data_IF_611551528771
#
_entry.id   IF_611551528771
#
_cell.length_a   1.000
_cell.length_b   1.000
_cell.length_c   1.000
_cell.angle_alpha   90.00
_cell.angle_beta   90.00
_cell.angle_gamma   90.00
#
_symmetry.space_group_name_H-M   'P 1'
#
loop_
_entity.id
_entity.type
_entity.pdbx_description
1 polymer ?
#
# COMPACT_ATOMS: atom_id res chain seq x y z
N UNK A 1 20.91 5.52 8.16
CA UNK A 1 20.39 4.46 7.38
C UNK A 1 19.56 5.78 6.48
N UNK A 2 19.63 5.28 4.98
CA UNK A 2 18.96 6.19 3.80
C UNK A 2 17.59 6.01 4.07
N UNK A 3 16.84 7.42 4.90
CA UNK A 3 15.38 7.41 4.15
C UNK A 3 15.04 7.36 2.92
N UNK A 4 14.30 6.90 2.37
CA UNK A 4 13.39 6.92 1.16
C UNK A 4 12.14 7.46 1.34
N UNK A 5 11.21 8.26 0.33
CA UNK A 5 10.01 8.21 0.49
C UNK A 5 9.32 7.16 0.24
N UNK A 6 7.88 7.18 -0.10
CA UNK A 6 7.32 6.38 -1.08
C UNK A 6 7.36 6.53 -2.45
N UNK A 7 7.61 7.66 -3.17
CA UNK A 7 7.79 7.73 -4.32
C UNK A 7 9.17 7.36 -5.22
N UNK A 8 10.00 6.97 -4.14
CA UNK A 8 11.93 6.61 -4.12
C UNK A 8 11.46 5.07 -4.06
N UNK A 9 10.88 4.62 -3.43
CA UNK A 9 10.56 3.15 -3.19
C UNK A 9 9.81 2.88 -4.55
N UNK A 10 8.68 3.64 -5.12
CA UNK A 10 7.81 3.31 -6.51
C UNK A 10 8.85 3.26 -8.00
N UNK A 11 10.02 4.84 -7.89
CA UNK A 11 10.74 4.17 -8.84
C UNK A 11 11.82 3.12 -9.37
N UNK A 12 12.15 3.35 -7.64
CA UNK A 12 13.20 2.25 -7.59
C UNK A 12 12.49 0.76 -8.12
N UNK A 13 11.52 0.43 -7.85
CA UNK A 13 10.71 -0.74 -8.17
C UNK A 13 10.16 -0.72 -9.68
N UNK A 14 9.83 0.62 -9.92
CA UNK A 14 9.76 0.62 -11.59
C UNK A 14 10.82 0.49 -12.34
N UNK A 15 11.69 1.01 -12.00
CA UNK A 15 13.60 1.02 -12.67
C UNK A 15 13.55 -0.61 -12.91
N UNK A 16 13.96 -1.27 -11.61
CA UNK A 16 14.05 -2.32 -11.20
C UNK A 16 13.48 -3.73 -12.03
N UNK A 17 12.35 -3.77 -12.30
CA UNK A 17 10.96 -4.69 -13.01
C UNK A 17 10.75 -3.93 -14.15
N UNK A 18 11.70 -2.74 -14.69
CA UNK A 18 11.14 -1.99 -16.13
C UNK A 18 9.68 -2.23 -16.36
N UNK A 19 8.77 -1.51 -15.37
CA UNK A 19 7.22 -1.51 -15.48
C UNK A 19 6.74 -0.51 -15.86
N UNK A 20 5.94 -0.45 -17.03
CA UNK A 20 5.03 0.60 -17.90
C UNK A 20 3.74 1.22 -17.44
N UNK A 21 3.03 0.41 -16.17
CA UNK A 21 1.80 1.63 -15.94
C UNK A 21 1.85 1.36 -14.39
N UNK A 22 0.85 2.11 -13.96
CA UNK A 22 0.81 2.88 -12.65
C UNK A 22 -0.42 3.21 -12.39
N UNK A 23 -1.05 2.87 -11.55
CA UNK A 23 -2.20 3.37 -11.02
C UNK A 23 -2.12 3.60 -9.36
N UNK A 24 -2.38 5.29 -9.12
CA UNK A 24 -2.55 5.71 -7.81
C UNK A 24 -4.25 5.69 -7.36
N UNK A 25 -4.25 4.99 -6.26
CA UNK A 25 -5.45 5.33 -5.43
C UNK A 25 -5.79 6.04 -3.95
N UNK A 26 -6.21 7.10 -4.88
CA UNK A 26 -5.85 8.24 -3.12
C UNK A 26 -4.74 9.39 -3.55
N UNK A 27 -4.98 9.98 -4.84
CA UNK A 27 -3.84 10.85 -5.06
C UNK A 27 -4.18 12.10 -4.77
N UNK A 28 -4.97 12.63 -4.00
CA UNK A 28 -5.54 13.72 -2.89
C UNK A 28 -5.00 15.12 -4.13
N UNK A 29 -3.65 15.14 -3.68
CA UNK A 29 -2.48 16.62 -4.30
C UNK A 29 -1.69 15.63 -5.32
N UNK A 30 -1.56 16.03 -6.43
CA UNK A 30 -0.99 14.87 -7.39
C UNK A 30 0.65 15.16 -7.13
N UNK A 31 0.71 16.74 -6.51
CA UNK A 31 2.07 16.90 -6.26
C UNK A 31 2.75 16.65 -5.25
N UNK A 32 2.27 15.80 -4.23
CA UNK A 32 2.66 14.86 -2.97
C UNK A 32 3.11 13.77 -3.48
N UNK A 33 3.07 13.16 -4.03
CA UNK A 33 3.22 11.82 -5.10
C UNK A 33 2.74 11.44 -6.42
N UNK A 34 1.86 11.55 -7.25
CA UNK A 34 1.73 10.97 -8.71
C UNK A 34 2.54 11.99 -9.51
N UNK A 35 3.04 13.08 -9.34
CA UNK A 35 3.83 13.95 -10.07
C UNK A 35 5.06 13.48 -10.39
N UNK A 36 5.95 12.93 -9.26
CA UNK A 36 7.05 12.39 -8.94
C UNK A 36 7.78 10.73 -9.36
N UNK A 37 6.11 10.52 -10.12
CA UNK A 37 6.45 8.96 -10.33
C UNK A 37 7.54 8.71 -11.88
N UNK A 38 8.30 8.03 -12.31
CA UNK A 38 8.90 8.05 -13.33
C UNK A 38 8.29 7.13 -14.11
N UNK A 39 7.29 7.33 -14.53
CA UNK A 39 6.93 6.39 -15.56
C UNK A 39 5.50 7.00 -16.81
N UNK A 40 5.59 6.88 -17.66
CA UNK A 40 4.70 6.91 -19.13
C UNK A 40 3.17 7.21 -18.71
N UNK A 41 3.09 5.63 -18.54
CA UNK A 41 1.45 5.30 -18.44
C UNK A 41 1.09 5.56 -17.37
N UNK A 42 0.50 6.26 -16.35
CA UNK A 42 0.04 6.12 -15.12
C UNK A 42 -1.57 7.17 -14.82
N UNK A 43 -1.94 6.71 -14.23
CA UNK A 43 -3.85 7.02 -13.83
C UNK A 43 -3.74 6.93 -12.49
N UNK A 44 -4.53 8.42 -11.47
CA UNK A 44 -5.02 8.52 -10.55
C UNK A 44 -6.18 9.03 -10.48
N UNK A 45 -6.29 8.27 -8.94
CA UNK A 45 -7.98 8.51 -8.51
C UNK A 45 -7.75 9.24 -7.17
N UNK A 46 -9.32 10.07 -7.18
CA UNK A 46 -9.41 10.55 -5.87
C UNK A 46 -10.71 10.93 -5.97
N UNK A 47 -11.65 10.71 -5.12
CA UNK A 47 -13.07 11.38 -4.88
C UNK A 47 -13.19 12.83 -4.81
N UNK A 48 -12.15 13.41 -4.44
CA UNK A 48 -12.25 15.63 -3.27
C UNK A 48 -10.56 15.12 -3.84
N UNK A 49 -9.87 15.81 -5.14
CA UNK A 49 -8.93 16.07 -5.53
C UNK A 49 -8.89 17.38 -5.76
N UNK A 50 -7.43 17.99 -5.09
CA UNK A 50 -6.60 19.43 -4.88
C UNK A 50 -5.80 19.41 -5.93
N UNK A 51 -6.39 18.87 -7.05
CA UNK A 51 -5.53 18.88 -8.26
C UNK A 51 -6.06 18.11 -9.29
N UNK A 52 -5.69 18.32 -10.83
CA UNK A 52 -6.07 17.44 -12.12
C UNK A 52 -5.57 15.82 -11.70
N UNK A 53 -6.73 14.92 -11.47
CA UNK A 53 -6.85 13.29 -11.69
C UNK A 53 -6.93 13.15 -12.92
N UNK A 54 -7.06 11.71 -13.17
CA UNK A 54 -7.46 10.90 -14.15
C UNK A 54 -8.93 10.44 -13.86
N UNK A 55 -9.16 10.04 -12.69
CA UNK A 55 -10.91 9.92 -12.43
C UNK A 55 -11.08 10.40 -11.50
N UNK A 56 -12.30 11.23 -11.04
CA UNK A 56 -12.71 11.88 -10.08
C UNK A 56 -13.80 10.60 -9.70
N UNK A 57 -13.87 10.12 -8.49
CA UNK A 57 -14.30 9.38 -7.79
C UNK A 57 -13.63 8.25 -6.82
N UNK A 58 -14.50 7.37 -6.31
CA UNK A 58 -13.81 6.17 -5.40
C UNK A 58 -13.04 5.52 -5.78
N UNK A 59 -12.13 4.74 -5.06
CA UNK A 59 -11.79 3.45 -6.28
C UNK A 59 -12.55 2.45 -6.58
N UNK A 60 -13.65 2.13 -5.54
CA UNK A 60 -14.68 0.82 -6.08
C UNK A 60 -15.30 1.72 -7.19
N UNK A 61 -15.70 2.70 -7.22
CA UNK A 61 -16.13 3.58 -8.73
C UNK A 61 -15.34 2.85 -9.90
N UNK A 62 -13.83 3.66 -9.87
CA UNK A 62 -13.24 3.07 -10.50
C UNK A 62 -13.38 1.61 -10.80
N UNK A 63 -12.78 0.69 -9.95
CA UNK A 63 -12.35 -0.72 -10.41
C UNK A 63 -13.80 -1.31 -11.17
N UNK A 64 -15.27 -0.56 -10.88
CA UNK A 64 -16.16 -1.32 -11.26
C UNK A 64 -16.53 -0.73 -12.93
N UNK A 65 -15.80 0.66 -13.44
CA UNK A 65 -16.11 1.08 -14.71
C UNK A 65 -14.94 0.46 -15.44
N UNK A 66 -13.41 -0.21 -15.24
CA UNK A 66 -13.12 -0.52 -15.59
C UNK A 66 -13.22 -2.56 -16.15
N UNK A 67 -12.43 -2.74 -17.52
CA UNK A 67 -12.94 -4.09 -17.81
C UNK A 67 -11.71 -4.89 -17.43
N UNK A 68 -11.73 -6.45 -16.85
CA UNK A 68 -10.89 -7.27 -16.46
C UNK A 68 -9.26 -7.22 -17.40
N UNK A 69 -9.39 -6.90 -18.49
CA UNK A 69 -8.32 -6.71 -19.45
C UNK A 69 -7.27 -5.43 -19.47
N UNK A 70 -7.48 -4.45 -18.54
CA UNK A 70 -7.00 -3.08 -17.78
C UNK A 70 -6.17 -3.65 -16.82
N UNK A 71 -4.64 -3.87 -17.17
CA UNK A 71 -3.66 -4.49 -15.22
C UNK A 71 -2.55 -3.15 -15.62
N UNK A 72 -2.07 -3.37 -14.32
CA UNK A 72 -1.23 -2.38 -14.07
C UNK A 72 0.22 -3.07 -13.60
N UNK A 73 0.96 -2.28 -13.71
CA UNK A 73 2.70 -2.99 -13.36
C UNK A 73 2.74 -2.78 -11.88
N UNK A 74 2.43 -1.62 -11.05
CA UNK A 74 2.50 -1.84 -10.24
C UNK A 74 1.56 -0.63 -9.64
N UNK A 75 0.78 -0.61 -8.73
CA UNK A 75 -0.46 0.10 -7.65
C UNK A 75 -0.22 0.67 -6.42
N UNK A 76 -0.54 2.03 -6.77
CA UNK A 76 -0.53 2.49 -5.19
C UNK A 76 -1.45 2.81 -4.38
N UNK A 77 -1.41 2.44 -3.04
CA UNK A 77 -2.54 2.54 -2.38
C UNK A 77 -2.46 3.37 -1.32
N UNK A 78 -3.00 4.75 -1.14
CA UNK A 78 -2.98 5.88 -0.51
C UNK A 78 -3.87 6.82 -0.32
N UNK A 79 -5.71 5.65 -0.32
CA UNK A 79 -6.64 6.69 -0.12
C UNK A 79 -7.46 6.72 1.01
N UNK A 80 -8.43 5.86 1.28
CA UNK A 80 -8.84 6.11 2.97
C UNK A 80 -8.70 5.00 4.08
N UNK A 81 -7.94 5.51 4.91
CA UNK A 81 -7.08 5.00 5.50
C UNK A 81 -7.42 4.11 6.42
N UNK A 82 -9.12 3.04 6.06
CA UNK A 82 -10.08 2.47 6.83
C UNK A 82 -9.73 0.91 6.19
N UNK A 83 -9.15 0.33 7.29
CA UNK A 83 -8.79 -1.36 6.62
C UNK A 83 -9.17 -2.44 6.11
N UNK A 84 -10.77 -1.83 6.29
CA UNK A 84 -11.51 -2.49 5.27
C UNK A 84 -11.67 -2.31 4.14
N UNK A 85 -11.84 -0.56 3.93
CA UNK A 85 -11.60 -0.33 2.26
C UNK A 85 -10.28 -0.62 1.61
N UNK A 86 -8.97 -0.75 2.66
CA UNK A 86 -7.87 -1.09 2.06
C UNK A 86 -7.50 -2.47 1.84
N UNK A 87 -8.15 -3.54 2.84
CA UNK A 87 -8.45 -4.52 2.05
C UNK A 87 -9.32 -4.61 0.43
N UNK A 88 -10.07 -4.02 0.40
CA UNK A 88 -11.01 -4.30 -0.99
C UNK A 88 -10.42 -3.28 -1.83
N UNK A 89 -9.32 -2.10 -1.60
CA UNK A 89 -8.53 -2.02 -2.47
C UNK A 89 -7.60 -3.16 -2.90
N UNK A 90 -6.58 -3.32 -2.34
CA UNK A 90 -5.77 -4.30 -2.38
C UNK A 90 -6.75 -5.48 -3.25
N UNK A 91 -7.36 -6.35 -2.76
CA UNK A 91 -7.97 -7.07 -3.60
C UNK A 91 -8.72 -7.29 -5.19
N UNK A 92 -9.21 -5.48 -4.94
CA UNK A 92 -9.69 -5.44 -6.64
C UNK A 92 -7.93 -4.81 -7.55
N UNK A 93 -7.25 -4.17 -6.68
CA UNK A 93 -5.76 -4.24 -7.41
C UNK A 93 -5.13 -5.75 -7.83
N UNK A 94 -5.16 -6.69 -7.05
CA UNK A 94 -4.81 -8.02 -7.65
C UNK A 94 -5.28 -8.55 -8.87
N UNK A 95 -6.42 -8.75 -8.74
CA UNK A 95 -7.47 -8.76 -9.94
C UNK A 95 -6.59 -7.81 -11.04
N UNK A 96 -6.44 -6.51 -11.39
CA UNK A 96 -6.17 -5.39 -12.23
C UNK A 96 -4.65 -5.66 -12.31
N UNK A 97 -3.66 -6.63 -11.33
CA UNK A 97 -2.07 -6.61 -11.31
C UNK A 97 -2.05 -7.20 -12.39
N UNK A 98 -0.45 -6.78 -13.67
CA UNK A 98 0.17 -7.67 -14.60
C UNK A 98 1.24 -8.66 -13.31
N UNK A 99 1.12 -9.36 -14.49
CA UNK A 99 1.75 -11.30 -14.08
C UNK A 99 2.71 -10.56 -13.01
N UNK A 100 3.83 -9.89 -13.13
CA UNK A 100 4.80 -9.53 -12.49
C UNK A 100 4.79 -8.49 -11.63
N UNK A 101 3.36 -7.98 -11.43
CA UNK A 101 3.11 -6.46 -11.28
C UNK A 101 3.10 -6.72 -9.52
N UNK A 102 3.25 -5.34 -8.75
CA UNK A 102 3.23 -5.33 -7.16
C UNK A 102 2.56 -3.90 -6.90
N UNK A 103 1.61 -4.51 -5.58
CA UNK A 103 1.02 -3.34 -4.76
C UNK A 103 1.52 -2.54 -3.91
N UNK A 104 1.89 -1.60 -3.98
CA UNK A 104 2.77 -0.71 -2.30
C UNK A 104 1.24 0.33 -1.97
N UNK A 105 1.40 -0.23 -0.88
CA UNK A 105 0.17 0.30 0.23
C UNK A 105 0.81 1.23 1.11
N UNK A 106 0.69 2.55 1.15
CA UNK A 106 1.41 3.52 2.49
C UNK A 106 0.47 3.18 3.58
N UNK A 107 1.50 3.94 4.74
CA UNK A 107 1.12 4.42 6.15
C UNK A 107 0.74 3.06 7.11
N UNK A 108 1.27 2.17 6.77
CA UNK A 108 1.56 0.41 6.92
C UNK A 108 2.08 0.35 8.51
N UNK A 109 3.10 1.49 9.04
CA UNK A 109 3.66 1.41 10.52
C UNK A 109 3.23 2.57 11.16
N UNK A 110 2.43 2.46 12.30
CA UNK A 110 1.91 3.96 13.21
C UNK A 110 2.94 3.43 14.33
N UNK A 111 3.02 4.64 14.60
CA UNK A 111 4.49 4.61 15.88
C UNK A 111 3.98 4.64 17.19
N UNK A 112 2.64 5.34 17.24
CA UNK A 112 1.88 5.64 18.33
C UNK A 112 0.42 4.46 18.52
N UNK A 113 -0.44 4.50 19.00
CA UNK A 113 -1.84 4.15 19.32
C UNK A 113 -2.70 5.47 18.26
N UNK A 114 -2.24 6.63 19.15
CA UNK A 114 -3.19 7.49 18.39
C UNK A 114 -3.15 7.59 16.90
N UNK A 115 -2.11 7.54 16.45
CA UNK A 115 -1.59 7.25 14.80
C UNK A 115 -2.58 6.34 14.14
N UNK A 116 -2.92 5.40 14.60
CA UNK A 116 -3.95 4.46 14.13
C UNK A 116 -5.35 4.30 14.23
N UNK A 117 -5.74 5.56 14.87
CA UNK A 117 -7.17 5.94 15.17
C UNK A 117 -8.15 5.77 13.42
N UNK A 118 -9.23 5.05 13.30
CA UNK A 118 -9.36 5.50 12.44
C UNK A 118 -10.25 7.03 11.92
N UNK A 119 -10.30 7.59 13.36
CA UNK A 119 -10.61 9.55 12.54
C UNK A 119 -9.62 10.05 12.54
N UNK A 120 -9.34 10.85 12.08
CA UNK A 120 -8.22 12.14 11.68
C UNK A 120 -8.48 13.13 12.60
N UNK A 121 -7.57 13.36 13.73
CA UNK A 121 -7.42 13.90 14.81
C UNK A 121 -6.57 15.47 14.81
N UNK A 122 -6.01 15.41 13.04
CA UNK A 122 -5.68 17.31 12.99
C UNK A 122 -4.13 16.45 13.37
N UNK A 123 -3.63 15.45 13.89
CA UNK A 123 -2.10 15.02 13.70
C UNK A 123 -1.54 13.74 12.67
N UNK A 124 -0.47 13.67 12.42
CA UNK A 124 -0.33 12.69 11.70
C UNK A 124 -1.03 11.46 11.81
N UNK A 125 -1.58 11.24 10.96
CA UNK A 125 -2.66 10.14 10.76
C UNK A 125 -2.54 9.18 9.48
N UNK A 126 -2.61 8.02 10.06
CA UNK A 126 -2.25 6.44 9.57
C UNK A 126 -4.06 5.41 9.37
N UNK A 127 -4.48 5.96 10.31
CA UNK A 127 -5.93 5.13 10.52
C UNK A 127 -5.19 3.85 10.66
N UNK A 128 -6.28 3.22 10.68
CA UNK A 128 -6.52 1.44 10.95
C UNK A 128 -5.57 0.86 9.69
N UNK A 129 -4.86 1.09 8.76
CA UNK A 129 -4.10 0.64 7.40
C UNK A 129 -3.18 -0.43 7.69
N UNK A 130 -2.51 -0.54 8.79
CA UNK A 130 -1.69 -1.58 8.89
C UNK A 130 -2.41 -2.65 9.59
N UNK A 131 -3.93 -2.97 9.59
CA UNK A 131 -4.86 -4.13 10.22
C UNK A 131 -5.37 -4.79 8.70
N UNK A 132 -5.06 -4.56 7.84
CA UNK A 132 -5.42 -4.76 6.73
C UNK A 132 -4.01 -5.73 6.23
N UNK A 133 -2.80 -5.22 6.47
CA UNK A 133 -1.65 -5.94 6.10
C UNK A 133 -1.56 -6.92 7.23
N UNK A 134 -1.85 -7.03 8.29
CA UNK A 134 -1.81 -7.58 9.63
C UNK A 134 -2.63 -8.96 8.77
N UNK A 135 -4.06 -8.91 8.63
CA UNK A 135 -4.91 -10.00 7.90
C UNK A 135 -4.28 -10.66 6.66
N UNK A 136 -4.09 -9.89 6.26
CA UNK A 136 -3.48 -10.76 4.77
C UNK A 136 -2.02 -11.46 5.83
N UNK A 137 -1.19 -10.97 5.99
CA UNK A 137 -0.38 -11.93 6.66
C UNK A 137 -0.42 -13.33 7.38
N UNK A 138 -1.90 -12.97 8.14
CA UNK A 138 -1.89 -14.27 8.78
C UNK A 138 -2.87 -15.49 7.90
N UNK A 139 -3.64 -14.53 6.97
CA UNK A 139 -4.83 -15.42 5.76
C UNK A 139 -4.22 -15.77 4.78
N UNK A 140 -3.58 -15.23 4.23
CA UNK A 140 -2.91 -14.95 2.87
C UNK A 140 -1.85 -16.18 2.70
N UNK A 141 -2.12 -16.97 2.09
CA UNK A 141 -0.36 -17.83 2.07
C UNK A 141 0.33 -18.01 0.31
N UNK A 142 -0.64 -17.05 0.07
CA UNK A 142 -0.49 -17.01 -1.72
C UNK A 142 0.21 -15.44 -2.53
N UNK A 143 0.64 -14.69 -1.25
CA UNK A 143 0.61 -13.48 -1.73
C UNK A 143 2.06 -13.12 -0.95
N UNK A 144 3.30 -12.80 -1.21
CA UNK A 144 4.30 -12.75 -0.44
C UNK A 144 4.33 -10.71 -0.07
N UNK A 145 4.17 -10.65 0.89
CA UNK A 145 3.94 -9.59 2.04
C UNK A 145 5.27 -8.72 2.44
N UNK A 146 5.77 -7.70 2.93
CA UNK A 146 6.67 -7.49 3.40
C UNK A 146 6.09 -5.63 3.77
N UNK A 147 6.81 -5.38 4.79
CA UNK A 147 6.64 -3.79 5.36
C UNK A 147 8.09 -3.24 5.16
N UNK A 148 8.61 -2.19 4.14
CA UNK A 148 9.30 -1.59 4.32
C UNK A 148 9.66 -0.36 5.26
N UNK A 149 10.63 -0.52 6.36
CA UNK A 149 10.61 0.48 7.45
C UNK A 149 11.57 1.78 6.50
N UNK A 150 10.32 2.57 6.19
CA UNK A 150 10.31 4.09 5.69
C UNK A 150 9.20 4.58 5.29
N UNK A 151 8.93 5.78 5.76
CA UNK A 151 8.01 6.86 5.43
C UNK A 151 7.01 6.31 5.78
N UNK A 152 6.45 5.95 7.11
CA UNK A 152 5.63 5.72 7.46
C UNK A 152 4.65 4.18 7.42
N UNK A 153 5.86 3.63 6.49
CA UNK A 153 5.78 2.20 6.24
C UNK A 153 5.18 1.80 4.75
N UNK A 154 5.99 1.84 3.83
CA UNK A 154 5.61 1.28 2.88
C UNK A 154 5.24 -0.57 2.50
N UNK A 155 4.21 -0.89 2.37
CA UNK A 155 3.52 -2.41 2.36
C UNK A 155 3.57 -2.84 0.71
N UNK A 156 4.92 -3.45 0.79
CA UNK A 156 4.70 -4.53 -0.88
C UNK A 156 4.30 -5.67 -0.62
N UNK A 157 3.19 -6.02 -1.84
CA UNK A 157 2.32 -6.87 -1.90
C UNK A 157 2.02 -6.94 -3.11
N UNK A 158 2.46 -8.56 -3.73
CA UNK A 158 2.69 -9.46 -5.13
C UNK A 158 1.86 -10.92 -4.79
N UNK A 159 1.61 -11.37 -5.71
CA UNK A 159 1.54 -13.48 -5.84
C UNK A 159 2.94 -13.53 -5.73
N UNK A 160 2.70 -14.69 -4.91
CA UNK A 160 4.09 -15.40 -4.09
C UNK A 160 3.35 -15.97 -3.01
N UNK A 161 4.58 -16.58 -2.26
CA UNK A 161 4.32 -17.72 -1.14
C UNK A 161 4.52 -16.78 0.69
N UNK A 162 3.96 -17.05 1.12
CA UNK A 162 3.75 -15.81 2.72
C UNK A 162 3.46 -16.96 3.47
N UNK A 163 4.94 -16.76 4.75
CA UNK A 163 4.61 -17.88 6.01
C UNK A 163 3.68 -16.81 6.81
N UNK A 164 2.76 -17.71 7.06
CA UNK A 164 1.52 -16.93 7.74
C UNK A 164 1.93 -16.77 9.42
N UNK A 165 1.67 -15.49 9.83
CA UNK A 165 1.58 -15.42 11.47
C UNK A 165 1.21 -16.04 11.68
N UNK A 166 1.28 -16.91 12.39
CA UNK A 166 0.70 -17.81 13.21
C UNK A 166 0.18 -17.31 14.82
N UNK A 167 -0.79 -17.27 15.11
CA UNK A 167 -0.99 -16.52 16.70
C UNK A 167 -2.66 -16.83 16.92
N UNK A 168 -2.69 -17.12 18.11
CA UNK A 168 -3.80 -17.22 19.22
C UNK A 168 -4.59 -16.22 19.44
N UNK A 169 -3.77 -14.76 19.55
CA UNK A 169 -3.98 -13.96 20.13
C UNK A 169 -4.85 -12.94 19.22
N UNK A 170 -5.45 -11.68 19.71
CA UNK A 170 -6.23 -11.26 19.14
C UNK A 170 -5.16 -9.79 18.69
N UNK A 171 -3.89 -10.27 17.76
CA UNK A 171 -3.41 -9.71 16.39
C UNK A 171 -4.00 -8.10 15.61
N UNK A 172 -5.42 -7.97 16.10
CA UNK A 172 -5.34 -6.49 15.61
C UNK A 172 -5.58 -5.56 16.47
N UNK A 173 -4.94 -5.68 17.97
CA UNK A 173 -4.86 -5.04 19.20
C UNK A 173 -3.74 -3.99 18.71
N UNK A 174 -3.17 -2.86 18.99
CA UNK A 174 -2.21 -1.80 18.94
C UNK A 174 -1.38 -2.44 20.15
N UNK A 175 -1.88 -2.80 20.85
CA UNK A 175 -1.00 -3.49 22.39
C UNK A 175 0.02 -4.75 21.42
N UNK A 176 -0.67 -6.24 21.11
CA UNK A 176 -0.50 -6.77 20.15
C UNK A 176 0.84 -6.60 18.79
N UNK A 177 0.06 -5.57 18.06
CA UNK A 177 1.14 -4.85 16.86
C UNK A 177 2.48 -4.54 17.74
N UNK A 178 2.28 -3.79 18.40
CA UNK A 178 3.42 -2.55 19.10
C UNK A 178 4.74 -3.90 19.41
N UNK A 179 4.04 -4.38 20.79
CA UNK A 179 5.02 -5.89 20.68
C UNK A 179 5.79 -7.08 19.51
N UNK A 180 4.85 -7.14 18.53
CA UNK A 180 5.14 -8.19 17.38
C UNK A 180 5.66 -7.64 16.00
N UNK A 181 4.98 -6.18 15.82
CA UNK A 181 5.28 -5.63 14.80
C UNK A 181 6.52 -6.04 13.76
N UNK A 182 7.66 -6.71 13.90
CA UNK A 182 8.13 -6.88 12.91
C UNK A 182 8.10 -8.02 12.46
N UNK A 183 7.93 -9.05 13.21
CA UNK A 183 6.88 -10.64 12.27
C UNK A 183 5.34 -10.41 11.98
N UNK A 184 4.64 -9.74 12.70
CA UNK A 184 3.21 -9.43 11.91
C UNK A 184 3.24 -8.84 10.69
N UNK A 185 4.30 -7.53 10.61
CA UNK A 185 4.01 -7.00 9.36
C UNK A 185 5.27 -7.46 8.46
N UNK A 186 5.57 -8.29 8.60
CA UNK A 186 7.30 -8.99 8.22
C UNK A 186 8.31 -7.48 7.65
N UNK A 187 8.58 -6.76 8.30
CA UNK A 187 8.87 -5.43 8.43
C UNK A 187 10.57 -5.97 7.82
N UNK A 188 11.01 -5.11 6.88
CA UNK A 188 12.60 -5.28 6.17
C UNK A 188 12.71 -3.91 6.37
N UNK A 189 14.36 -3.65 6.34
CA UNK A 189 15.17 -2.42 6.46
C UNK A 189 14.25 -1.78 4.87
N UNK A 190 15.42 -0.60 4.50
CA UNK A 190 15.49 -0.17 3.32
C UNK A 190 16.96 -0.72 2.75
N UNK A 191 17.80 -1.16 3.55
CA UNK A 191 18.96 -1.73 2.58
C UNK A 191 18.90 -3.00 2.50
N UNK A 192 17.57 -3.79 3.12
CA UNK A 192 17.51 -5.50 2.52
C UNK A 192 15.89 -5.26 1.32
N UNK A 193 15.44 -3.72 0.85
CA UNK A 193 14.27 -3.46 0.14
C UNK A 193 15.38 -3.39 -1.20
N UNK A 194 16.60 -2.90 -0.90
CA UNK A 194 17.39 -2.30 -2.22
C UNK A 194 18.51 -3.69 -2.46
N UNK A 195 17.86 -4.51 -1.99
CA UNK A 195 18.71 -5.96 -2.36
C UNK A 195 17.29 -6.99 -3.43
N UNK A 196 16.06 -6.78 -2.86
CA UNK A 196 15.15 -7.36 -3.33
C UNK A 196 15.06 -7.04 -5.14
#
# INVERSE_FOLDING_TARGET
>A
MNYLNRWDVINILIKKNNYKSYLEVGTQDPTSNFNKIEIEHKVSIDPFPRGKVTFVGTSDEYFESITDNIKYDIVFIDGLHHSDQVLKDIENSLMHLSDNGIIVCHDCLPTTEHMQERNDHGSVWLGDVWKAIAELRVDRIDLDIKVVDTDLGCGLIKPGTNIPHMTNENYLTYSYYNLHKWQLMNIISVEDFLKL
#
